data_IF_411654584139
#
_entry.id   IF_411654584139
#
_cell.length_a   1.000
_cell.length_b   1.000
_cell.length_c   1.000
_cell.angle_alpha   90.00
_cell.angle_beta   90.00
_cell.angle_gamma   90.00
#
_symmetry.space_group_name_H-M   'P 1'
#
loop_
_entity.id
_entity.type
_entity.pdbx_description
1 polymer ?
#
# COMPACT_ATOMS: atom_id res chain seq x y z
N UNK A 1 17.35 -13.81 9.43
CA UNK A 1 16.46 -13.95 8.66
C UNK A 1 15.59 -13.34 7.83
N UNK A 2 15.48 -13.10 6.75
CA UNK A 2 14.26 -12.22 6.10
C UNK A 2 12.71 -12.27 6.07
N UNK A 3 12.28 -11.12 6.59
CA UNK A 3 11.10 -11.34 6.61
C UNK A 3 9.91 -11.55 5.27
N UNK A 4 9.19 -12.26 5.17
CA UNK A 4 8.42 -12.57 4.48
C UNK A 4 7.63 -10.88 4.14
N UNK A 5 7.63 -10.37 2.68
CA UNK A 5 7.61 -9.12 1.78
C UNK A 5 8.55 -8.25 2.09
N UNK A 6 9.98 -8.14 2.51
CA UNK A 6 10.68 -7.39 2.49
C UNK A 6 11.16 -7.17 1.31
N UNK A 7 11.36 -8.33 0.38
CA UNK A 7 11.93 -8.04 -1.17
C UNK A 7 10.86 -6.81 -1.89
N UNK A 8 9.79 -7.30 -1.84
CA UNK A 8 8.42 -6.14 -2.12
C UNK A 8 8.23 -5.04 -1.78
N UNK A 9 8.51 -4.41 -0.62
CA UNK A 9 9.02 -3.14 0.35
C UNK A 9 10.48 -2.85 -0.30
N UNK A 10 11.72 -3.75 -0.91
CA UNK A 10 12.90 -2.80 -0.62
C UNK A 10 12.70 -2.55 -2.99
N UNK A 11 11.96 -3.48 -3.33
CA UNK A 11 11.98 -3.25 -5.42
C UNK A 11 10.52 -2.15 -4.80
N UNK A 12 9.57 -2.11 -3.87
CA UNK A 12 8.47 -0.62 -4.16
C UNK A 12 9.54 0.68 -3.81
N UNK A 13 10.20 0.49 -2.99
CA UNK A 13 11.01 1.99 -2.90
C UNK A 13 11.88 2.07 -3.54
N UNK A 14 12.40 1.47 -4.52
CA UNK A 14 12.99 1.37 -5.91
C UNK A 14 12.12 1.85 -6.98
N UNK A 15 11.02 1.12 -7.15
CA UNK A 15 10.10 1.74 -8.01
C UNK A 15 9.62 3.32 -7.73
N UNK A 16 9.80 3.95 -6.22
CA UNK A 16 9.15 5.11 -5.97
C UNK A 16 10.73 6.28 -6.16
N UNK A 17 12.04 6.03 -6.05
CA UNK A 17 13.12 6.56 -6.74
C UNK A 17 12.94 6.47 -8.30
N UNK A 18 13.27 5.46 -9.09
CA UNK A 18 12.86 5.64 -10.25
C UNK A 18 11.79 6.42 -10.83
N UNK A 19 10.54 6.77 -10.27
CA UNK A 19 9.57 7.59 -10.81
C UNK A 19 9.46 9.21 -9.98
N UNK A 20 10.98 9.69 -9.27
CA UNK A 20 10.99 11.25 -9.13
C UNK A 20 10.67 11.33 -7.50
N UNK A 21 9.91 10.07 -6.75
CA UNK A 21 9.61 10.36 -5.28
C UNK A 21 10.84 9.71 -4.46
N UNK A 22 11.21 10.76 -3.61
CA UNK A 22 11.86 9.97 -2.34
C UNK A 22 11.42 9.20 -1.34
N UNK A 23 11.53 7.59 -1.20
CA UNK A 23 10.84 6.46 -0.51
C UNK A 23 11.78 6.08 0.59
N UNK A 24 10.89 5.73 1.79
CA UNK A 24 12.29 5.04 2.87
C UNK A 24 10.87 3.95 3.15
N UNK A 25 11.61 3.01 4.08
CA UNK A 25 10.79 1.95 4.46
C UNK A 25 10.66 2.35 5.59
N UNK A 26 9.57 1.93 6.74
CA UNK A 26 9.52 2.17 8.20
C UNK A 26 10.22 1.18 8.68
N UNK A 27 11.44 1.80 10.01
CA UNK A 27 11.76 0.72 10.33
C UNK A 27 11.00 -0.13 10.98
N UNK A 28 10.77 -1.40 11.35
CA UNK A 28 10.70 -2.47 12.24
C UNK A 28 8.59 -2.54 12.36
N UNK A 29 8.42 -1.78 10.88
CA UNK A 29 7.05 -1.95 11.05
C UNK A 29 5.91 -3.08 11.38
N UNK A 30 6.67 -4.04 11.90
CA UNK A 30 6.42 -5.17 12.45
C UNK A 30 6.43 -5.51 14.21
N UNK A 31 6.55 -4.89 14.69
CA UNK A 31 6.36 -4.52 16.43
C UNK A 31 7.36 -4.08 17.26
N UNK A 32 8.60 -3.27 16.71
CA UNK A 32 9.44 -2.76 17.84
C UNK A 32 9.02 -1.43 18.49
N UNK A 33 8.01 -0.65 17.76
CA UNK A 33 7.49 0.33 18.54
C UNK A 33 6.30 0.25 18.45
N UNK A 34 5.75 1.10 19.59
CA UNK A 34 3.97 1.28 19.80
C UNK A 34 3.39 2.37 19.02
N UNK A 35 3.86 3.15 18.08
CA UNK A 35 3.28 3.95 17.34
C UNK A 35 3.21 2.54 15.90
N UNK A 36 1.65 3.72 15.52
CA UNK A 36 1.62 3.00 14.26
C UNK A 36 2.81 3.05 12.77
N UNK A 37 3.14 2.56 12.10
CA UNK A 37 3.99 2.99 11.16
C UNK A 37 3.43 2.16 9.77
N UNK A 38 3.20 2.40 8.94
CA UNK A 38 3.24 2.32 7.28
C UNK A 38 4.61 1.55 7.30
N UNK A 39 4.80 0.42 6.11
CA UNK A 39 5.47 -0.63 5.21
C UNK A 39 6.62 0.61 4.48
N UNK A 40 5.95 1.58 3.61
CA UNK A 40 6.71 2.46 3.46
C UNK A 40 5.88 4.03 3.47
N UNK A 41 7.05 4.97 3.41
CA UNK A 41 6.92 6.00 3.23
C UNK A 41 7.62 6.92 1.59
N UNK A 42 6.48 8.01 0.93
CA UNK A 42 7.12 7.78 -0.19
C UNK A 42 6.89 9.89 -0.36
N UNK A 43 7.92 10.46 -1.22
CA UNK A 43 7.40 11.53 -1.26
C UNK A 43 8.00 12.25 -2.22
N UNK A 44 7.14 13.42 -2.49
CA UNK A 44 7.95 14.17 -3.96
C UNK A 44 7.96 15.64 -3.69
N UNK A 45 7.48 16.49 -2.56
CA UNK A 45 7.09 17.67 -2.30
C UNK A 45 6.02 18.39 -2.67
N UNK A 46 5.38 17.34 -3.63
CA UNK A 46 3.85 17.57 -3.20
C UNK A 46 2.69 16.75 -2.93
N UNK A 47 3.37 15.46 -3.37
CA UNK A 47 2.63 14.16 -3.01
C UNK A 47 3.13 13.29 -1.86
N UNK A 48 2.47 13.10 -0.91
CA UNK A 48 3.29 12.32 0.04
C UNK A 48 1.97 11.22 0.46
N UNK A 49 2.90 9.95 0.10
CA UNK A 49 1.88 8.21 0.75
C UNK A 49 2.63 7.50 1.51
N UNK A 50 1.46 7.05 2.19
CA UNK A 50 1.74 6.08 3.05
C UNK A 50 1.47 5.01 2.70
N UNK A 51 2.15 3.77 2.54
CA UNK A 51 1.88 2.38 2.34
C UNK A 51 1.51 1.31 3.32
N UNK A 52 0.79 0.49 3.35
CA UNK A 52 1.06 -0.75 3.97
C UNK A 52 0.99 -1.82 2.58
N UNK A 53 2.41 -2.56 2.63
CA UNK A 53 2.81 -3.66 1.70
C UNK A 53 2.29 -4.94 2.65
N UNK A 54 1.40 -5.58 1.26
CA UNK A 54 1.00 -6.84 1.01
C UNK A 54 1.66 -7.49 0.03
N UNK A 55 1.72 -8.97 -0.08
CA UNK A 55 2.51 -9.91 -0.98
C UNK A 55 1.72 -11.56 -0.90
N UNK A 56 1.35 -11.76 -1.82
CA UNK A 56 0.51 -12.86 -2.12
C UNK A 56 0.92 -13.76 -2.80
N UNK A 57 1.41 -15.32 -2.71
CA UNK A 57 0.75 -16.10 -4.17
C UNK A 57 -0.38 -16.63 -3.73
N UNK A 58 -1.18 -16.44 -3.80
CA UNK A 58 -2.60 -16.67 -3.61
C UNK A 58 -3.54 -15.40 -4.41
N UNK A 59 -5.01 -15.55 -4.50
CA UNK A 59 -5.77 -14.83 -5.27
C UNK A 59 -6.39 -14.10 -4.55
N UNK A 60 -6.05 -13.57 -2.85
CA UNK A 60 -6.84 -13.22 -1.82
C UNK A 60 -5.64 -12.56 -0.45
N UNK A 61 -5.76 -11.50 -0.32
CA UNK A 61 -5.13 -11.19 0.74
C UNK A 61 -6.51 -10.56 2.10
N UNK A 62 -6.23 -10.79 3.27
CA UNK A 62 -6.76 -10.88 4.79
C UNK A 62 -5.86 -9.46 5.53
N UNK A 63 -6.02 -8.47 5.89
CA UNK A 63 -5.79 -7.12 6.68
C UNK A 63 -6.92 -6.98 7.88
N UNK A 64 -5.85 -7.21 8.72
CA UNK A 64 -6.38 -7.00 10.39
C UNK A 64 -6.56 -5.03 10.38
N UNK A 65 -7.93 -4.97 10.98
CA UNK A 65 -8.71 -3.71 11.58
C UNK A 65 -7.85 -2.73 11.50
N UNK A 66 -6.75 -3.29 13.03
CA UNK A 66 -6.22 -2.18 13.69
C UNK A 66 -5.14 -2.00 13.05
N UNK A 67 -4.49 -2.80 12.19
CA UNK A 67 -3.34 -2.26 11.04
C UNK A 67 -3.64 -1.06 10.19
N UNK A 68 -5.38 -1.24 9.38
CA UNK A 68 -5.79 -0.29 8.64
C UNK A 68 -5.93 1.07 9.91
N UNK A 69 -6.37 1.24 10.98
CA UNK A 69 -6.64 1.77 11.98
C UNK A 69 -5.15 2.79 12.34
N UNK A 70 -4.48 1.89 12.25
CA UNK A 70 -2.85 2.51 12.67
C UNK A 70 -2.72 3.17 11.35
N UNK A 71 -2.31 2.55 10.09
CA UNK A 71 -2.03 3.29 8.72
C UNK A 71 -2.96 4.67 8.81
N UNK A 72 -4.32 4.75 8.66
CA UNK A 72 -5.08 6.21 8.72
C UNK A 72 -4.84 6.72 10.28
N UNK A 73 -4.48 6.48 10.58
CA UNK A 73 -3.84 7.50 12.45
C UNK A 73 -2.88 8.37 11.80
N UNK A 74 -1.79 7.06 11.26
CA UNK A 74 -0.48 8.03 11.03
C UNK A 74 -0.62 9.01 9.55
N UNK A 75 -0.92 8.45 8.76
CA UNK A 75 -1.28 9.09 7.53
C UNK A 75 -2.08 10.64 8.18
N UNK A 76 -2.97 10.80 8.67
CA UNK A 76 -3.93 11.72 9.19
C UNK A 76 -2.88 12.91 10.10
N UNK A 77 -2.14 12.06 11.09
CA UNK A 77 -0.89 12.87 11.75
C UNK A 77 0.61 13.04 10.67
N UNK A 78 1.05 13.01 9.98
CA UNK A 78 1.68 12.94 8.52
C UNK A 78 1.60 13.93 7.78
N UNK A 79 0.15 13.60 7.14
CA UNK A 79 0.03 14.48 5.79
C UNK A 79 -0.03 13.62 4.53
N UNK A 80 -0.41 12.64 5.08
CA UNK A 80 0.09 11.77 3.71
C UNK A 80 -1.00 10.46 3.33
N UNK A 81 -1.35 10.41 2.61
CA UNK A 81 -2.52 10.09 1.49
C UNK A 81 -2.24 8.07 1.77
N UNK A 82 -3.18 7.66 2.67
CA UNK A 82 -3.10 5.97 2.99
C UNK A 82 -3.46 5.12 1.88
N UNK A 83 -2.14 3.84 1.37
CA UNK A 83 -2.58 3.17 0.64
C UNK A 83 -2.21 1.69 0.86
N UNK A 84 -2.96 0.59 0.55
CA UNK A 84 -2.17 -0.52 0.27
C UNK A 84 -1.99 -0.89 -0.88
N UNK A 85 -0.73 -1.38 -0.86
CA UNK A 85 0.47 -1.77 -2.01
C UNK A 85 0.10 -2.83 -1.95
N UNK A 86 -0.52 -3.57 -3.06
CA UNK A 86 -0.55 -5.25 -3.17
C UNK A 86 0.22 -5.99 -4.36
N UNK A 87 1.48 -6.95 -4.01
CA UNK A 87 1.97 -7.80 -5.22
C UNK A 87 1.37 -8.94 -5.00
N UNK A 88 0.43 -8.99 -6.12
CA UNK A 88 0.37 -10.73 -6.39
C UNK A 88 1.12 -11.08 -7.30
N UNK A 89 1.87 -12.55 -6.92
CA UNK A 89 3.44 -13.18 -7.13
C UNK A 89 2.93 -12.67 -8.86
N UNK A 90 4.38 -12.17 -9.12
CA UNK A 90 4.10 -12.39 -11.01
C UNK A 90 3.29 -11.46 -12.02
N UNK A 91 2.40 -10.58 -11.07
CA UNK A 91 1.58 -9.33 -11.51
C UNK A 91 2.44 -8.34 -11.55
N UNK A 92 1.90 -6.93 -11.78
CA UNK A 92 2.08 -6.00 -11.38
C UNK A 92 1.49 -4.84 -10.44
N UNK A 93 1.97 -4.38 -9.95
CA UNK A 93 1.73 -3.64 -8.34
C UNK A 93 0.36 -2.85 -8.40
N UNK A 94 -0.77 -3.05 -7.42
CA UNK A 94 -1.82 -2.49 -7.49
C UNK A 94 -1.66 -2.05 -6.37
N UNK A 95 -2.23 -0.46 -6.34
CA UNK A 95 -2.72 0.54 -4.85
C UNK A 95 -3.99 0.66 -4.47
N UNK A 96 -4.56 0.01 -3.56
CA UNK A 96 -5.87 0.98 -3.17
C UNK A 96 -6.18 1.83 -1.86
N UNK A 97 -6.93 2.57 -2.32
CA UNK A 97 -7.21 3.65 -1.10
C UNK A 97 -7.75 2.18 -0.10
N UNK A 98 -7.87 3.02 1.49
CA UNK A 98 -8.54 1.66 2.10
C UNK A 98 -9.83 2.08 1.89
N UNK A 99 -10.70 3.37 1.37
CA UNK A 99 -12.02 3.24 1.39
C UNK A 99 -12.83 2.13 0.39
N UNK A 100 -11.91 1.36 -0.75
CA UNK A 100 -12.25 1.00 -1.49
C UNK A 100 -12.03 -0.38 -1.51
N UNK A 101 -11.79 -1.01 -0.15
CA UNK A 101 -11.47 -2.18 0.64
C UNK A 101 -13.07 -3.31 0.56
N UNK A 102 -12.59 -4.35 0.33
CA UNK A 102 -13.81 -4.84 1.03
C UNK A 102 -13.79 -5.43 2.95
N UNK A 103 -14.98 -5.08 3.55
CA UNK A 103 -14.86 -5.48 4.70
C UNK A 103 -15.56 -6.70 5.00
N UNK A 104 -15.06 -7.63 5.72
CA UNK A 104 -15.57 -9.44 6.33
C UNK A 104 -16.41 -8.96 7.31
N UNK A 105 -16.99 -10.03 7.47
CA UNK A 105 -18.30 -10.30 8.64
C UNK A 105 -17.53 -9.58 9.98
N UNK A 106 -16.07 -10.15 10.17
CA UNK A 106 -14.91 -10.04 11.25
C UNK A 106 -14.72 -8.61 11.42
N UNK A 107 -15.21 -7.39 10.54
CA UNK A 107 -14.93 -6.53 10.30
C UNK A 107 -13.40 -6.04 9.78
N UNK A 108 -12.66 -7.39 9.56
CA UNK A 108 -10.91 -7.08 8.90
C UNK A 108 -11.63 -6.74 7.45
N UNK A 109 -10.47 -6.68 6.50
CA UNK A 109 -10.50 -6.33 5.40
C UNK A 109 -9.93 -7.54 4.51
N UNK A 110 -10.48 -7.53 3.26
CA UNK A 110 -9.77 -8.40 2.37
C UNK A 110 -9.81 -7.34 1.02
N UNK A 111 -8.42 -8.06 0.11
CA UNK A 111 -8.51 -7.92 -1.30
C UNK A 111 -8.64 -9.50 -1.97
N UNK A 112 -8.86 -9.20 -2.95
CA UNK A 112 -8.69 -10.00 -4.04
C UNK A 112 -8.14 -9.58 -5.69
N UNK A 113 -7.67 -10.19 -6.05
CA UNK A 113 -7.08 -9.68 -7.57
C UNK A 113 -8.33 -9.08 -8.39
N UNK A 114 -9.67 -9.59 -8.55
CA UNK A 114 -10.67 -9.08 -8.75
C UNK A 114 -10.91 -7.74 -8.37
N UNK A 115 -10.79 -7.60 -7.25
CA UNK A 115 -11.49 -5.94 -6.76
C UNK A 115 -9.80 -5.48 -7.53
N UNK A 116 -8.54 -5.93 -6.86
CA UNK A 116 -7.71 -5.49 -7.63
C UNK A 116 -7.13 -4.53 -8.84
N UNK A 117 -8.17 -5.59 -9.65
CA UNK A 117 -7.30 -5.58 -11.11
C UNK A 117 -8.79 -4.61 -11.18
N UNK A 118 -9.81 -4.19 -11.04
CA UNK A 118 -11.15 -3.39 -11.15
C UNK A 118 -11.11 -1.86 -10.76
N UNK A 119 -10.32 -2.19 -9.23
CA UNK A 119 -10.07 -0.85 -8.57
C UNK A 119 -8.87 -0.53 -8.57
N UNK A 120 -7.62 -1.34 -8.45
CA UNK A 120 -6.28 -0.64 -8.09
C UNK A 120 -6.03 -0.01 -9.12
N UNK A 121 -4.95 0.91 -8.51
CA UNK A 121 -4.16 1.97 -9.24
C UNK A 121 -3.01 1.36 -9.43
N UNK A 122 -2.26 1.17 -10.75
CA UNK A 122 -0.98 1.25 -11.27
C UNK A 122 0.08 2.25 -10.21
N UNK A 123 1.24 2.25 -10.29
CA UNK A 123 2.21 2.99 -10.30
C UNK A 123 1.73 4.59 -10.69
N UNK A 124 1.73 4.65 -11.87
CA UNK A 124 1.92 5.66 -12.68
C UNK A 124 0.45 6.55 -12.50
N UNK A 125 -0.73 5.77 -12.41
CA UNK A 125 -1.96 6.42 -11.31
C UNK A 125 -1.49 6.93 -10.16
N UNK A 126 -1.38 6.45 -9.17
CA UNK A 126 -0.92 6.67 -7.98
C UNK A 126 0.21 7.72 -7.71
N UNK A 127 1.21 7.52 -8.56
CA UNK A 127 2.00 8.99 -8.84
C UNK A 127 1.45 10.59 -9.13
N UNK A 128 -0.15 10.11 -10.66
CA UNK A 128 -0.39 10.90 -10.54
C UNK A 128 0.33 11.55 -12.28
N UNK A 129 1.33 10.57 -12.81
CA UNK A 129 1.45 10.95 -14.33
C UNK A 129 0.51 10.62 -15.31
N UNK A 130 -0.33 9.69 -14.87
CA UNK A 130 -1.48 9.36 -16.01
C UNK A 130 -3.26 9.20 -15.33
N UNK A 131 -3.95 9.76 -15.50
CA UNK A 131 -5.10 9.89 -15.41
C UNK A 131 -6.17 8.92 -15.79
N UNK A 132 -6.63 7.58 -15.28
CA UNK A 132 -7.22 6.65 -15.86
C UNK A 132 -8.63 7.29 -16.27
N UNK A 133 -8.78 7.22 -17.93
CA UNK A 133 -10.34 7.53 -18.46
C UNK A 133 -11.12 6.58 -18.21
N UNK A 134 -11.74 6.46 -17.04
CA UNK A 134 -12.72 5.12 -16.72
C UNK A 134 -14.13 5.86 -17.22
N UNK A 135 -14.01 5.24 -18.78
CA UNK A 135 -15.62 4.85 -19.20
C UNK A 135 -16.74 3.95 -18.30
N UNK A 136 -17.88 4.84 -18.17
CA UNK A 136 -18.75 4.90 -17.40
C UNK A 136 -19.59 4.28 -17.67
#
# INVERSE_FOLDING_TARGET
MVRKGYKEEVDLVKIFWDNGFAAIRAPASGGATKKPLPDVIAGNGERYLAIEVKTTSKDRIYIDSKKIEGLLKFSKIFGAKPYIGVKFKYKKWFFLPVDDLEITVQKNYKIDLELALRKGLDIYELIGKEKQIKFK
#
